data_IF_038011092403
#
_entry.id   IF_038011092403
#
_cell.length_a   1.000
_cell.length_b   1.000
_cell.length_c   1.000
_cell.angle_alpha   90.00
_cell.angle_beta   90.00
_cell.angle_gamma   90.00
#
_symmetry.space_group_name_H-M   'P 1'
#
loop_
_entity.id
_entity.type
_entity.pdbx_description
1 polymer ?
#
# COMPACT_ATOMS: atom_id res chain seq x y z
N UNK A 1 -26.05 12.33 3.78
CA UNK A 1 -24.64 13.10 3.96
C UNK A 1 -23.64 11.91 3.38
N UNK A 2 -23.47 11.32 2.50
CA UNK A 2 -22.26 10.03 2.40
C UNK A 2 -21.17 11.16 2.58
N UNK A 3 -20.42 10.28 3.52
CA UNK A 3 -18.92 10.95 4.09
C UNK A 3 -17.85 9.84 3.18
N UNK A 4 -17.62 10.22 2.13
CA UNK A 4 -16.83 9.68 1.27
C UNK A 4 -15.03 9.88 1.23
N UNK A 5 -14.87 8.57 2.52
CA UNK A 5 -13.63 8.45 3.24
C UNK A 5 -13.13 8.40 1.77
N UNK A 6 -11.66 9.54 1.68
CA UNK A 6 -10.52 9.63 0.08
C UNK A 6 -9.99 8.99 0.25
N UNK A 7 -9.58 7.95 1.40
CA UNK A 7 -8.40 7.14 1.26
C UNK A 7 -8.37 5.83 2.26
N UNK A 8 -7.86 4.87 1.99
CA UNK A 8 -7.89 3.89 2.56
C UNK A 8 -7.41 3.49 4.42
N UNK A 9 -6.19 4.63 4.36
CA UNK A 9 -5.55 5.09 5.71
C UNK A 9 -5.35 6.37 5.97
N UNK A 10 -5.36 6.92 7.07
CA UNK A 10 -5.36 8.08 7.70
C UNK A 10 -3.70 8.38 8.77
N UNK A 11 -3.24 9.53 8.53
CA UNK A 11 -2.31 10.46 8.89
C UNK A 11 -2.47 9.96 10.26
N UNK A 12 -1.89 9.56 10.70
CA UNK A 12 -1.54 8.86 12.78
C UNK A 12 -2.27 7.82 13.01
N UNK A 13 -2.51 7.06 11.90
CA UNK A 13 -2.79 5.69 12.05
C UNK A 13 -1.52 4.51 12.28
N UNK A 14 -1.99 3.21 13.29
CA UNK A 14 -0.96 2.93 13.63
C UNK A 14 -1.01 1.60 13.34
N UNK A 15 -0.20 1.41 12.41
CA UNK A 15 -0.18 -0.33 11.49
C UNK A 15 0.70 -1.66 12.42
N UNK A 16 -0.01 -2.93 12.98
CA UNK A 16 0.96 -3.72 13.35
C UNK A 16 1.62 -3.13 15.05
N UNK A 17 1.25 -2.23 15.57
CA UNK A 17 2.13 -1.11 16.51
C UNK A 17 2.82 -0.73 16.40
N UNK A 18 3.85 -0.69 14.99
CA UNK A 18 5.02 -0.77 14.17
C UNK A 18 5.06 0.57 13.51
N UNK A 19 4.30 0.88 12.46
CA UNK A 19 4.61 1.62 11.10
C UNK A 19 3.47 2.81 11.69
N UNK A 20 3.84 3.96 11.81
CA UNK A 20 2.73 5.00 12.04
C UNK A 20 2.63 5.81 10.48
N UNK A 21 1.43 5.94 10.40
CA UNK A 21 1.27 6.49 8.66
C UNK A 21 1.64 8.16 8.77
N UNK A 22 2.44 8.91 8.21
CA UNK A 22 2.73 10.00 8.18
C UNK A 22 1.85 11.38 6.64
N UNK A 23 2.36 10.57 5.76
CA UNK A 23 1.33 11.01 4.81
C UNK A 23 0.87 10.58 3.55
N UNK A 24 -0.07 10.56 2.80
CA UNK A 24 -0.14 9.97 1.64
C UNK A 24 0.96 10.38 0.66
N UNK A 25 1.34 9.88 -0.27
CA UNK A 25 2.15 9.69 -1.50
C UNK A 25 1.74 9.69 -2.94
N UNK A 26 0.85 8.77 -3.06
CA UNK A 26 0.17 8.46 -4.28
C UNK A 26 -0.53 7.43 -4.71
N UNK A 27 -1.60 7.53 -5.15
CA UNK A 27 -2.38 6.05 -5.77
C UNK A 27 -2.39 5.67 -7.13
N UNK A 28 -2.33 4.45 -7.58
CA UNK A 28 -1.93 3.72 -8.88
C UNK A 28 -3.20 2.50 -9.04
N UNK A 29 -2.87 2.13 -9.88
CA UNK A 29 -4.24 0.96 -10.08
C UNK A 29 -4.62 0.04 -8.86
N UNK A 30 -3.62 -0.99 -8.44
CA UNK A 30 -3.97 -1.82 -7.35
C UNK A 30 -4.01 -1.58 -5.82
N UNK A 31 -3.67 0.04 -6.04
CA UNK A 31 -3.61 0.15 -4.26
C UNK A 31 -2.97 1.74 -4.09
N UNK A 32 -3.07 1.95 -3.09
CA UNK A 32 -2.48 3.31 -2.30
C UNK A 32 -1.41 3.27 -1.61
N UNK A 33 -0.17 3.95 -1.70
CA UNK A 33 0.83 4.31 -0.98
C UNK A 33 0.96 5.42 -0.44
N UNK A 34 1.47 5.13 1.49
CA UNK A 34 1.45 5.74 2.14
C UNK A 34 2.85 6.05 2.61
N UNK A 35 3.84 7.15 2.93
CA UNK A 35 4.78 7.23 4.12
C UNK A 35 4.41 7.15 5.31
N UNK A 36 5.26 6.03 6.00
CA UNK A 36 5.06 5.57 6.93
C UNK A 36 6.18 5.88 7.65
N UNK A 37 6.94 5.99 9.09
CA UNK A 37 7.63 6.17 10.19
C UNK A 37 7.65 4.70 11.14
N UNK A 38 8.89 4.00 11.45
CA UNK A 38 9.16 3.06 12.73
C UNK A 38 9.62 3.79 13.21
N UNK A 39 9.06 4.38 14.53
CA UNK A 39 9.18 4.88 15.48
C UNK A 39 10.28 4.24 16.65
N UNK A 40 10.71 3.08 16.67
CA UNK A 40 12.18 1.94 16.97
C UNK A 40 13.46 2.47 16.38
N UNK A 41 13.14 2.23 15.03
CA UNK A 41 14.48 2.37 13.71
C UNK A 41 14.58 4.03 13.68
N UNK A 42 13.27 4.43 13.86
CA UNK A 42 13.35 6.40 13.35
C UNK A 42 14.01 6.21 11.90
N UNK A 43 13.57 5.19 11.18
CA UNK A 43 13.51 4.64 9.83
C UNK A 43 12.00 5.20 9.12
N UNK A 44 12.12 6.13 8.19
CA UNK A 44 10.82 6.09 7.16
C UNK A 44 10.84 4.95 5.93
N UNK A 45 9.28 4.39 5.80
CA UNK A 45 9.19 3.27 4.83
C UNK A 45 8.00 3.71 3.91
N UNK A 46 7.39 2.93 3.17
CA UNK A 46 6.94 3.50 2.23
C UNK A 46 5.96 2.02 2.30
N UNK A 47 4.51 2.36 2.36
CA UNK A 47 3.33 1.64 2.70
C UNK A 47 2.27 1.17 1.58
N UNK A 48 2.87 0.69 0.80
CA UNK A 48 1.65 -0.03 -0.23
C UNK A 48 0.30 -0.84 0.50
N UNK A 49 -0.87 -0.49 0.70
CA UNK A 49 -1.96 -0.77 0.33
C UNK A 49 -2.71 -1.50 -0.78
N UNK A 50 -3.63 -2.79 -0.47
CA UNK A 50 -4.73 -2.98 -2.19
C UNK A 50 -6.13 -1.52 -1.98
N UNK A 51 -6.06 -1.02 -2.52
CA UNK A 51 -7.10 0.11 -2.55
C UNK A 51 -8.71 0.15 -2.08
N UNK A 52 -9.02 0.91 -1.36
CA UNK A 52 -10.41 0.64 -1.04
C UNK A 52 -11.59 0.58 -2.34
N UNK A 53 -11.65 1.40 -3.56
CA UNK A 53 -12.21 1.40 -4.14
C UNK A 53 -12.09 0.34 -5.80
N UNK A 54 -10.87 -0.30 -5.92
CA UNK A 54 -10.84 -1.57 -6.30
C UNK A 54 -11.39 -3.05 -5.54
N UNK A 55 -10.96 -2.51 -4.70
CA UNK A 55 -11.85 -4.04 -3.42
C UNK A 55 -13.05 -3.88 -3.67
N UNK A 56 -14.07 -2.83 -3.88
CA UNK A 56 -15.32 -2.30 -3.93
C UNK A 56 -15.53 -2.73 -5.86
N UNK A 57 -14.93 -2.74 -6.52
CA UNK A 57 -15.60 -2.64 -7.50
C UNK A 57 -15.20 -4.12 -8.05
N UNK A 58 -15.03 -5.33 -6.83
CA UNK A 58 -15.43 -6.63 -6.77
C UNK A 58 -16.40 -7.10 -6.00
N UNK A 59 -16.96 -8.38 -6.62
CA UNK A 59 -17.83 -9.11 -5.53
C UNK A 59 -17.42 -9.02 -4.83
N UNK A 60 -17.86 -9.62 -3.31
CA UNK A 60 -17.47 -10.59 -2.12
C UNK A 60 -17.95 -11.92 -2.83
N UNK A 61 -16.93 -12.37 -3.19
CA UNK A 61 -17.31 -13.95 -3.86
C UNK A 61 -16.46 -14.34 -5.01
N UNK A 62 -15.89 -13.40 -5.92
CA UNK A 62 -15.08 -13.61 -6.58
C UNK A 62 -13.94 -13.92 -6.74
N UNK A 63 -14.27 -14.72 -7.72
CA UNK A 63 -13.07 -15.69 -7.86
C UNK A 63 -11.45 -14.26 -8.43
N UNK A 64 -12.25 -13.65 -9.12
CA UNK A 64 -11.05 -12.72 -9.44
C UNK A 64 -10.31 -11.83 -8.13
N UNK A 65 -10.93 -11.41 -7.30
CA UNK A 65 -10.81 -10.90 -5.83
C UNK A 65 -9.63 -11.59 -5.62
N UNK A 66 -9.52 -12.96 -5.20
CA UNK A 66 -8.77 -13.71 -4.20
C UNK A 66 -7.83 -14.30 -5.65
N UNK A 67 -7.93 -14.48 -6.78
CA UNK A 67 -6.74 -14.80 -7.96
C UNK A 67 -5.64 -13.53 -7.72
N UNK A 68 -6.29 -12.31 -7.52
CA UNK A 68 -5.25 -10.99 -7.86
C UNK A 68 -4.57 -10.78 -6.43
N UNK A 69 -5.39 -11.32 -5.12
CA UNK A 69 -4.89 -11.24 -3.83
C UNK A 69 -3.49 -12.11 -3.69
N UNK A 70 -3.80 -12.97 -4.39
CA UNK A 70 -2.46 -14.06 -4.07
C UNK A 70 -1.49 -13.76 -5.68
N UNK A 71 -1.83 -12.96 -6.64
CA UNK A 71 -0.87 -12.13 -7.21
C UNK A 71 0.48 -11.34 -6.24
N UNK A 72 -0.29 -10.52 -5.99
CA UNK A 72 -0.24 -9.88 -4.60
C UNK A 72 1.17 -10.32 -3.92
N UNK A 73 0.90 -11.43 -2.81
CA UNK A 73 1.44 -11.81 -1.93
C UNK A 73 2.25 -12.83 -3.37
N UNK A 74 1.82 -13.13 -4.64
CA UNK A 74 3.41 -14.21 -5.17
C UNK A 74 4.26 -12.98 -5.63
N UNK A 75 4.14 -11.94 -5.79
CA UNK A 75 5.38 -10.52 -6.45
C UNK A 75 5.74 -10.45 -5.06
N UNK A 76 5.18 -9.99 -3.83
CA UNK A 76 5.74 -9.99 -2.51
C UNK A 76 6.92 -10.69 -1.95
N UNK A 77 6.58 -12.07 -2.56
CA UNK A 77 7.22 -12.90 -2.01
C UNK A 77 8.92 -13.22 -2.87
N UNK A 78 8.39 -12.87 -4.53
CA UNK A 78 9.19 -12.71 -5.00
C UNK A 78 10.13 -11.70 -4.98
N UNK A 79 9.54 -10.24 -4.60
CA UNK A 79 10.45 -9.06 -4.04
C UNK A 79 11.30 -9.08 -2.70
N UNK A 80 10.61 -9.94 -1.93
CA UNK A 80 11.51 -10.08 -0.40
C UNK A 80 12.69 -11.22 -0.72
N UNK A 81 12.79 -11.66 -1.62
CA UNK A 81 13.99 -12.47 -1.78
C UNK A 81 15.18 -12.20 -2.40
N UNK A 82 14.95 -11.17 -3.07
CA UNK A 82 16.13 -10.15 -4.00
C UNK A 82 16.55 -9.10 -2.96
N UNK A 83 18.15 -9.00 -2.83
CA UNK A 83 19.06 -8.08 -2.73
C UNK A 83 19.40 -7.53 -3.27
N UNK A 84 19.29 -6.67 -3.87
CA UNK A 84 20.18 -5.40 -4.74
C UNK A 84 19.98 -4.19 -4.56
N UNK A 85 20.90 -3.33 -4.85
CA UNK A 85 21.04 -1.69 -4.37
C UNK A 85 20.21 -0.72 -5.83
N UNK A 86 19.76 -1.77 -7.00
CA UNK A 86 19.12 -1.08 -7.83
C UNK A 86 17.28 -1.64 -7.96
N UNK A 87 17.05 -2.74 -6.80
CA UNK A 87 15.66 -3.39 -6.70
C UNK A 87 15.43 -2.94 -5.00
N UNK A 88 14.08 -2.24 -5.02
CA UNK A 88 13.10 -1.85 -3.94
C UNK A 88 13.14 -2.92 -2.93
N UNK A 89 13.62 -3.00 -1.69
CA UNK A 89 13.64 -3.74 -0.86
C UNK A 89 12.32 -3.79 -0.34
N UNK A 90 11.83 -4.99 0.20
CA UNK A 90 10.87 -5.16 0.84
C UNK A 90 10.92 -5.83 2.05
N UNK A 91 10.20 -4.81 2.88
CA UNK A 91 10.74 -5.62 4.69
C UNK A 91 9.82 -6.22 5.42
N UNK A 92 8.37 -6.02 5.17
CA UNK A 92 7.49 -6.30 5.92
C UNK A 92 6.18 -6.74 4.84
N UNK A 93 5.08 -8.11 5.19
CA UNK A 93 3.92 -7.93 4.96
C UNK A 93 2.97 -8.09 5.56
N UNK A 94 1.58 -7.86 6.06
CA UNK A 94 0.88 -8.17 6.74
C UNK A 94 -0.62 -8.03 6.47
N UNK A 95 -1.84 -8.46 6.97
CA UNK A 95 -3.43 -8.17 6.64
C UNK A 95 -3.42 -7.00 8.20
N UNK A 96 -4.35 -6.23 7.87
CA UNK A 96 -4.72 -5.13 8.91
C UNK A 96 -6.05 -5.11 8.74
N UNK A 97 -7.32 -5.19 9.87
CA UNK A 97 -8.61 -4.98 9.56
C UNK A 97 -8.99 -3.47 9.90
N UNK A 98 -9.28 -2.59 8.86
CA UNK A 98 -10.33 -1.46 8.66
C UNK A 98 -11.37 -1.67 9.08
N UNK A 99 -12.04 -0.48 9.84
CA UNK A 99 -13.44 -0.25 9.79
C UNK A 99 -14.10 0.16 8.11
N UNK A 100 -15.04 -0.46 7.79
CA UNK A 100 -15.60 0.20 6.44
C UNK A 100 -17.17 0.53 6.82
N UNK A 101 -17.73 1.07 7.16
CA UNK A 101 -19.31 1.77 6.88
C UNK A 101 -19.80 1.20 8.00
N UNK A 102 -19.05 0.66 9.34
CA UNK A 102 -19.39 0.34 10.24
C UNK A 102 -19.87 -1.72 9.63
N UNK A 103 -18.33 -1.60 9.21
CA UNK A 103 -18.36 -3.42 9.02
C UNK A 103 -16.49 -3.40 8.87
N UNK A 104 -16.06 -4.65 9.45
CA UNK A 104 -14.82 -4.76 9.17
C UNK A 104 -14.47 -5.52 7.75
N UNK A 105 -13.51 -5.13 7.40
CA UNK A 105 -12.47 -5.65 6.35
C UNK A 105 -11.23 -5.92 5.83
N UNK A 106 -10.56 -7.07 5.79
CA UNK A 106 -9.33 -7.02 5.74
C UNK A 106 -8.94 -6.67 4.55
N UNK A 107 -7.52 -5.83 4.94
CA UNK A 107 -6.38 -5.15 4.19
C UNK A 107 -5.05 -5.81 3.66
N UNK A 108 -4.32 -6.03 2.64
CA UNK A 108 -3.14 -6.34 3.06
C UNK A 108 -2.31 -5.40 2.48
N UNK A 109 -1.31 -5.03 3.26
CA UNK A 109 -0.36 -3.84 3.68
C UNK A 109 1.19 -4.74 2.81
N UNK A 110 2.27 -4.25 2.31
CA UNK A 110 3.39 -4.49 2.29
C UNK A 110 4.48 -2.72 2.84
N UNK A 111 5.43 -3.15 3.77
CA UNK A 111 6.17 -2.15 3.73
C UNK A 111 7.31 -2.34 3.69
N UNK A 112 7.97 -1.48 2.72
CA UNK A 112 9.17 -1.17 1.40
C UNK A 112 9.91 -0.14 1.87
N UNK A 113 11.12 -0.16 1.49
CA UNK A 113 11.99 0.87 1.06
C UNK A 113 11.06 2.29 0.86
N UNK A 114 11.65 3.03 1.76
CA UNK A 114 10.90 4.46 1.03
C UNK A 114 11.96 5.61 0.10
N UNK A 115 11.64 5.18 -1.12
CA UNK A 115 12.60 6.40 -1.86
C UNK A 115 11.81 7.39 -1.77
N UNK A 116 13.18 8.76 -1.97
CA UNK A 116 12.64 10.25 -2.03
C UNK A 116 13.16 10.20 -3.57
N UNK A 117 12.26 11.04 -4.02
CA UNK A 117 12.66 11.84 -5.23
C UNK A 117 11.76 11.26 -6.16
N UNK A 118 10.68 10.94 -6.01
CA UNK A 118 9.38 10.32 -7.25
C UNK A 118 9.64 9.70 -8.54
N UNK A 119 8.89 9.43 -9.23
CA UNK A 119 8.76 8.20 -10.24
C UNK A 119 9.60 8.86 -11.67
N UNK A 120 10.43 8.11 -12.33
CA UNK A 120 10.77 8.44 -13.45
C UNK A 120 9.47 9.44 -14.35
N UNK A 121 8.25 8.98 -14.63
CA UNK A 121 7.45 9.56 -14.73
C UNK A 121 6.92 11.09 -14.64
N UNK A 122 7.35 11.70 -13.20
CA UNK A 122 7.39 13.09 -13.19
C UNK A 122 8.70 14.04 -13.46
N UNK A 123 9.59 13.10 -13.64
CA UNK A 123 10.48 13.80 -14.97
C UNK A 123 10.61 14.26 -16.00
N UNK A 124 9.71 13.17 -16.76
CA UNK A 124 9.03 13.05 -18.53
C UNK A 124 8.32 14.60 -18.52
N UNK A 125 8.83 15.19 -19.89
CA UNK A 125 7.47 16.13 -20.76
C UNK A 125 6.33 15.30 -20.68
N UNK A 126 5.06 16.35 -20.62
CA UNK A 126 3.77 15.72 -21.31
C UNK A 126 3.89 15.00 -22.88
N UNK A 127 4.59 15.18 -23.75
CA UNK A 127 5.10 15.09 -24.96
C UNK A 127 5.45 13.78 -24.97
N UNK A 128 5.89 12.75 -23.98
CA UNK A 128 6.80 11.52 -23.87
C UNK A 128 5.66 10.28 -23.19
N UNK A 129 5.28 9.73 -24.32
CA UNK A 129 4.92 8.36 -24.18
C UNK A 129 5.64 7.45 -25.09
#
# INVERSE_FOLDING_TARGET
>A
MTKTCKTTLKVGDVLNNKWVIHNFIGKGGMGEVYRAHQSNLNCDVAIKVVSREWLESIDEGDEEAETLVQRFRREVQAMAQIRHPNILQVFDHHAITVEKCDKEASIEYIAMEYIPGGSLRDTMPEEGF
#
